data_IF_454327462907
#
_entry.id   IF_454327462907
#
_cell.length_a   1.000
_cell.length_b   1.000
_cell.length_c   1.000
_cell.angle_alpha   90.00
_cell.angle_beta   90.00
_cell.angle_gamma   90.00
#
_symmetry.space_group_name_H-M   'P 1'
#
loop_
_entity.id
_entity.type
_entity.pdbx_description
1 polymer ?
#
# COMPACT_ATOMS: atom_id res chain seq x y z
N UNK A 1 -3.82 5.20 16.24
CA UNK A 1 -4.05 4.68 14.72
C UNK A 1 -2.85 5.38 13.90
N UNK A 2 -1.87 4.76 13.66
CA UNK A 2 -0.94 5.68 12.54
C UNK A 2 -1.74 6.19 11.47
N UNK A 3 -1.76 7.22 11.22
CA UNK A 3 -2.21 8.07 9.91
C UNK A 3 -0.73 7.98 8.64
N UNK A 4 -0.69 6.74 7.57
CA UNK A 4 0.02 6.74 6.47
C UNK A 4 -0.38 7.70 5.87
N UNK A 5 0.24 8.67 5.68
CA UNK A 5 0.36 9.46 4.34
C UNK A 5 -0.07 8.70 2.68
N UNK A 6 -1.09 9.42 2.12
CA UNK A 6 -1.15 9.06 0.32
C UNK A 6 -0.21 8.58 -0.37
N UNK A 7 0.66 9.42 -0.10
CA UNK A 7 2.25 9.04 -0.74
C UNK A 7 2.65 7.74 -0.55
N UNK A 8 2.69 7.54 1.14
CA UNK A 8 3.44 6.09 0.94
C UNK A 8 2.35 4.85 0.97
N UNK A 9 1.00 5.23 0.71
CA UNK A 9 0.27 4.08 0.25
C UNK A 9 0.49 3.83 -1.43
N UNK A 10 0.93 5.41 -2.46
CA UNK A 10 0.73 5.19 -3.76
C UNK A 10 1.97 4.06 -3.93
N UNK A 11 3.09 4.88 -3.36
CA UNK A 11 4.78 4.26 -3.28
C UNK A 11 4.41 2.38 -2.95
N UNK A 12 3.46 1.94 -2.09
CA UNK A 12 3.06 0.46 -1.86
C UNK A 12 3.11 0.22 -2.60
N UNK A 13 1.67 0.03 -3.82
CA UNK A 13 0.97 0.62 -4.21
C UNK A 13 1.60 -0.02 -5.76
N UNK A 14 2.69 1.24 -6.08
CA UNK A 14 3.43 0.92 -6.73
C UNK A 14 4.19 0.12 -6.96
N UNK A 15 5.40 -0.06 -6.02
CA UNK A 15 6.34 -1.05 -5.90
C UNK A 15 5.39 -2.91 -6.09
N UNK A 16 4.45 -2.78 -5.08
CA UNK A 16 3.00 -4.14 -5.56
C UNK A 16 2.78 -4.26 -7.46
N UNK A 17 2.80 -3.40 -8.03
CA UNK A 17 2.73 -3.61 -9.42
C UNK A 17 3.87 -3.44 -10.47
N UNK A 18 5.09 -3.04 -9.44
CA UNK A 18 6.44 -3.09 -10.64
C UNK A 18 6.86 -4.86 -10.27
N UNK A 19 5.96 -5.95 -9.12
CA UNK A 19 6.26 -6.61 -8.88
C UNK A 19 7.56 -6.98 -7.74
N UNK A 20 7.96 -6.04 -7.30
CA UNK A 20 9.09 -6.18 -6.24
C UNK A 20 8.76 -7.10 -4.84
N UNK A 21 6.93 -7.54 -4.44
CA UNK A 21 7.50 -8.39 -3.94
C UNK A 21 5.26 -8.59 -3.41
N UNK A 22 5.50 -9.62 -2.64
CA UNK A 22 4.39 -9.58 -1.80
C UNK A 22 3.61 -8.46 -0.26
N UNK A 23 2.65 -8.45 -0.09
CA UNK A 23 2.50 -7.72 0.95
C UNK A 23 3.30 -7.71 2.52
N UNK A 24 3.97 -8.84 2.31
CA UNK A 24 4.57 -9.06 3.80
C UNK A 24 6.16 -8.07 3.61
N UNK A 25 6.50 -8.27 2.00
CA UNK A 25 8.23 -7.88 1.86
C UNK A 25 7.58 -6.05 1.72
N UNK A 26 6.73 -5.89 1.01
CA UNK A 26 6.55 -4.22 0.96
C UNK A 26 6.21 -4.03 2.14
N UNK A 27 5.80 -4.52 3.08
CA UNK A 27 5.15 -4.17 4.71
C UNK A 27 6.57 -3.65 5.10
N UNK A 28 7.41 -4.62 5.33
CA UNK A 28 8.84 -4.24 5.81
C UNK A 28 9.77 -3.30 5.00
N UNK A 29 9.51 -3.30 3.84
CA UNK A 29 10.26 -2.39 2.74
C UNK A 29 10.36 -0.59 3.31
N UNK A 30 8.65 -0.40 3.49
CA UNK A 30 8.00 0.70 3.73
C UNK A 30 8.20 1.13 5.24
N UNK A 31 8.49 -0.10 6.04
CA UNK A 31 8.09 0.19 7.38
C UNK A 31 6.69 0.11 7.94
N UNK A 32 6.04 -0.67 7.09
CA UNK A 32 4.64 -0.28 7.63
C UNK A 32 4.25 -1.56 8.71
N UNK A 33 4.39 -1.53 9.90
CA UNK A 33 4.03 -2.44 10.97
C UNK A 33 2.93 -3.35 10.63
N UNK A 34 2.38 -3.43 9.51
CA UNK A 34 1.35 -4.56 9.70
C UNK A 34 1.05 -4.58 8.03
N UNK A 35 1.60 -6.26 8.17
CA UNK A 35 1.14 -6.60 6.37
C UNK A 35 -0.16 -6.76 5.62
N UNK A 36 -1.00 -7.21 6.90
CA UNK A 36 -2.59 -6.89 6.90
C UNK A 36 -2.63 -5.35 6.19
N UNK A 37 -2.53 -4.38 6.64
CA UNK A 37 -2.61 -3.25 6.15
C UNK A 37 -2.14 -2.83 4.56
N UNK A 38 -1.12 -3.36 4.54
CA UNK A 38 -0.68 -3.18 2.91
C UNK A 38 -1.68 -4.03 2.15
N UNK A 39 -1.96 -5.42 2.41
CA UNK A 39 -2.76 -6.25 1.74
C UNK A 39 -4.27 -5.59 1.64
N UNK A 40 -4.50 -4.70 2.60
CA UNK A 40 -5.78 -4.12 2.64
C UNK A 40 -5.86 -3.15 1.68
N UNK A 41 -4.39 -2.10 1.43
CA UNK A 41 -4.17 -1.01 0.37
C UNK A 41 -4.30 -1.59 -0.60
N UNK A 42 -3.69 -3.16 -1.37
CA UNK A 42 -4.03 -3.78 -2.50
C UNK A 42 -5.52 -4.07 -2.64
N UNK A 43 -5.98 -4.86 -2.13
CA UNK A 43 -7.39 -4.92 -2.01
C UNK A 43 -8.20 -3.66 -2.58
N UNK A 44 -8.18 -2.70 -2.04
CA UNK A 44 -8.31 -1.47 -2.06
C UNK A 44 -8.69 -1.02 -3.37
N UNK A 45 -7.29 -0.92 -4.24
CA UNK A 45 -6.67 -0.79 -5.21
C UNK A 45 -6.77 -1.75 -6.35
N UNK A 46 -7.23 -2.93 -6.50
CA UNK A 46 -8.07 -3.62 -7.09
C UNK A 46 -9.34 -3.25 -7.00
N UNK A 47 -10.63 -3.31 -6.02
CA UNK A 47 -11.36 -2.64 -5.95
C UNK A 47 -11.74 -1.43 -7.18
N UNK A 48 -11.33 -0.26 -6.46
CA UNK A 48 -11.90 0.96 -7.02
C UNK A 48 -10.25 1.58 -7.30
N UNK A 49 -9.24 1.04 -7.51
CA UNK A 49 -8.19 2.05 -8.32
C UNK A 49 -6.79 3.01 -7.08
N UNK A 50 -6.44 3.62 -7.47
CA UNK A 50 -5.00 4.18 -6.37
C UNK A 50 -6.19 4.32 -5.67
N UNK A 51 -5.74 5.03 -4.55
CA UNK A 51 -6.13 6.28 -3.55
C UNK A 51 -5.80 7.52 -3.57
N UNK A 52 -6.72 7.72 -4.90
CA UNK A 52 -6.31 9.61 -5.62
C UNK A 52 -6.73 9.97 -3.82
N UNK A 53 -6.26 11.48 -3.50
CA UNK A 53 -7.08 12.06 -2.71
C UNK A 53 -7.83 12.82 -3.41
N UNK A 54 -9.24 12.06 -2.65
CA UNK A 54 -10.43 12.98 -3.10
C UNK A 54 -10.59 14.25 -2.84
N UNK A 55 -10.44 15.32 -4.20
CA UNK A 55 -10.78 16.97 -3.90
C UNK A 55 -11.87 17.40 -2.52
#
# INVERSE_FOLDING_TARGET
>A
MVKYSIELKQRVIQDYLSGKGGSTYLAKLHNVGSSSQVRRWIRNYRAEGLPTAHS
#
